data_IF_380835967051
#
_entry.id   IF_380835967051
#
_cell.length_a   1.000
_cell.length_b   1.000
_cell.length_c   1.000
_cell.angle_alpha   90.00
_cell.angle_beta   90.00
_cell.angle_gamma   90.00
#
_symmetry.space_group_name_H-M   'P 1'
#
loop_
_entity.id
_entity.type
_entity.pdbx_description
1 polymer ?
#
# COMPACT_ATOMS: atom_id res chain seq x y z
N UNK A 1 19.50 -88.15 30.95
CA UNK A 1 18.83 -87.11 31.66
C UNK A 1 19.93 -85.36 30.90
N UNK A 2 21.11 -85.72 31.13
CA UNK A 2 22.15 -84.33 30.67
C UNK A 2 21.78 -83.44 28.82
N UNK A 3 20.92 -84.49 28.13
CA UNK A 3 20.79 -83.36 26.83
C UNK A 3 19.54 -82.70 27.30
N UNK A 4 18.64 -83.36 27.75
CA UNK A 4 16.99 -82.19 27.91
C UNK A 4 17.75 -81.26 28.72
N UNK A 5 18.44 -81.03 29.79
CA UNK A 5 18.57 -79.73 30.36
C UNK A 5 19.52 -78.89 29.55
N UNK A 6 20.43 -79.09 28.91
CA UNK A 6 21.17 -78.74 28.15
C UNK A 6 20.22 -77.61 26.97
N UNK A 7 18.90 -78.34 26.42
CA UNK A 7 18.16 -77.70 25.46
C UNK A 7 17.36 -76.77 26.08
N UNK A 8 17.22 -76.94 27.53
CA UNK A 8 16.63 -75.82 28.42
C UNK A 8 17.83 -75.03 28.53
N UNK A 9 18.65 -74.64 29.14
CA UNK A 9 19.39 -73.78 29.03
C UNK A 9 19.48 -72.60 28.01
N UNK A 10 20.21 -73.78 26.96
CA UNK A 10 20.08 -72.83 25.42
C UNK A 10 18.54 -72.19 25.21
N UNK A 11 17.77 -72.65 25.08
CA UNK A 11 16.55 -71.93 25.26
C UNK A 11 16.51 -71.29 25.96
N UNK A 12 16.64 -71.12 26.64
CA UNK A 12 16.45 -70.13 28.24
C UNK A 12 17.20 -68.59 27.36
N UNK A 13 18.85 -69.09 27.48
CA UNK A 13 19.75 -68.35 26.56
C UNK A 13 19.18 -67.00 25.51
N UNK A 14 18.25 -68.26 24.42
CA UNK A 14 18.15 -67.44 23.04
C UNK A 14 17.24 -66.91 23.39
N UNK A 15 16.13 -66.89 24.31
CA UNK A 15 15.08 -65.93 25.11
C UNK A 15 15.73 -64.72 25.52
N UNK A 16 16.55 -63.85 26.50
CA UNK A 16 17.12 -63.55 27.25
C UNK A 16 17.73 -62.61 26.01
N UNK A 17 18.94 -63.02 25.15
CA UNK A 17 19.16 -62.45 24.26
C UNK A 17 17.86 -62.12 22.72
N UNK A 18 16.79 -62.40 22.69
CA UNK A 18 16.04 -62.27 22.15
C UNK A 18 15.40 -60.88 22.53
N UNK A 19 14.83 -61.20 24.02
CA UNK A 19 14.23 -59.88 25.07
C UNK A 19 15.74 -58.45 24.67
N UNK A 20 16.60 -58.92 24.89
CA UNK A 20 17.96 -58.06 25.02
C UNK A 20 17.85 -57.52 23.26
N UNK A 21 17.75 -57.77 22.20
CA UNK A 21 17.62 -57.27 21.02
C UNK A 21 16.72 -56.36 20.77
N UNK A 22 15.46 -56.93 21.31
CA UNK A 22 14.29 -55.79 20.80
C UNK A 22 14.73 -54.74 21.95
N UNK A 23 14.84 -54.50 23.27
CA UNK A 23 15.25 -53.61 23.69
C UNK A 23 16.18 -52.69 23.17
N UNK A 24 17.29 -53.27 22.88
CA UNK A 24 17.89 -52.29 21.60
C UNK A 24 17.09 -51.99 20.45
N UNK A 25 16.25 -52.51 19.72
CA UNK A 25 15.66 -52.02 18.65
C UNK A 25 14.37 -50.66 19.08
N UNK A 26 14.45 -51.16 20.07
CA UNK A 26 13.43 -50.09 20.83
C UNK A 26 13.91 -48.67 21.69
N UNK A 27 15.13 -49.09 21.50
CA UNK A 27 16.10 -47.57 22.02
C UNK A 27 16.71 -47.10 20.67
N UNK A 28 17.01 -47.44 19.69
CA UNK A 28 17.67 -47.26 18.65
C UNK A 28 16.60 -46.00 17.56
N UNK A 29 14.75 -46.64 17.96
CA UNK A 29 13.66 -46.40 17.03
C UNK A 29 13.67 -45.00 18.25
N UNK A 30 13.83 -44.89 19.52
CA UNK A 30 13.44 -43.78 19.94
C UNK A 30 14.51 -42.80 19.64
N UNK A 31 15.97 -42.48 19.69
CA UNK A 31 16.93 -42.12 19.63
C UNK A 31 16.50 -41.34 18.12
N UNK A 32 16.18 -42.23 16.85
CA UNK A 32 15.89 -41.59 15.50
C UNK A 32 14.80 -40.85 15.72
N UNK A 33 13.67 -41.37 16.67
CA UNK A 33 12.54 -40.20 16.28
C UNK A 33 13.29 -38.77 17.34
N UNK A 34 13.94 -38.35 18.65
CA UNK A 34 14.24 -37.26 18.84
C UNK A 34 15.01 -36.84 18.38
N UNK A 35 16.22 -37.30 17.15
CA UNK A 35 17.13 -36.54 16.48
C UNK A 35 15.93 -36.13 14.82
N UNK A 36 15.01 -36.97 14.88
CA UNK A 36 14.17 -35.72 13.62
C UNK A 36 13.41 -34.93 14.53
N UNK A 37 12.62 -35.04 15.74
CA UNK A 37 12.12 -33.94 16.36
C UNK A 37 13.07 -32.69 16.48
N UNK A 38 13.84 -33.05 17.17
CA UNK A 38 15.15 -31.95 16.81
C UNK A 38 15.44 -31.17 15.85
N UNK A 39 15.71 -32.28 15.03
CA UNK A 39 15.44 -31.08 13.70
C UNK A 39 14.52 -30.81 12.94
N UNK A 40 13.37 -30.59 13.16
CA UNK A 40 11.93 -30.38 12.89
C UNK A 40 12.12 -28.99 13.59
N UNK A 41 12.06 -29.07 14.78
CA UNK A 41 12.01 -28.28 15.54
C UNK A 41 13.17 -27.01 15.12
N UNK A 42 14.31 -27.68 14.94
CA UNK A 42 15.45 -26.50 14.25
C UNK A 42 14.85 -25.55 13.18
N UNK A 43 14.29 -26.53 11.98
CA UNK A 43 13.96 -25.66 10.81
C UNK A 43 12.91 -25.05 10.98
N UNK A 44 12.23 -25.20 12.00
CA UNK A 44 10.62 -24.26 12.39
C UNK A 44 10.93 -23.16 12.89
N UNK A 45 12.40 -22.97 13.78
CA UNK A 45 13.01 -21.82 14.59
C UNK A 45 13.70 -21.11 13.11
N UNK A 46 14.38 -21.86 12.44
CA UNK A 46 14.98 -21.37 11.16
C UNK A 46 14.07 -20.43 10.67
N UNK A 47 12.91 -20.88 10.19
CA UNK A 47 11.63 -20.57 9.38
C UNK A 47 10.89 -19.71 9.87
N UNK A 48 10.83 -19.54 11.55
CA UNK A 48 10.13 -18.56 12.29
C UNK A 48 11.56 -17.26 12.36
N UNK A 49 12.24 -17.32 12.04
CA UNK A 49 13.84 -16.66 12.47
C UNK A 49 13.86 -15.67 11.01
N UNK A 50 13.56 -16.46 9.61
CA UNK A 50 13.25 -16.04 8.55
C UNK A 50 11.76 -15.26 8.60
N UNK A 51 10.50 -15.56 9.09
CA UNK A 51 9.68 -14.83 9.00
C UNK A 51 9.59 -13.61 9.94
N UNK A 52 10.31 -13.88 10.98
CA UNK A 52 10.92 -12.38 11.57
C UNK A 52 11.41 -11.13 10.67
N UNK A 53 12.80 -11.94 10.03
CA UNK A 53 13.50 -11.31 9.17
C UNK A 53 12.78 -10.11 7.97
N UNK A 54 11.64 -10.95 7.12
CA UNK A 54 11.05 -10.50 6.43
C UNK A 54 10.14 -9.74 6.76
N UNK A 55 8.97 -9.63 7.91
CA UNK A 55 8.32 -8.83 8.60
C UNK A 55 9.13 -7.53 8.93
N UNK A 56 10.18 -7.88 9.74
CA UNK A 56 11.08 -6.82 9.76
C UNK A 56 11.37 -6.22 8.67
N UNK A 57 12.08 -6.24 7.41
CA UNK A 57 11.97 -5.27 6.47
C UNK A 57 10.83 -4.84 5.73
N UNK A 58 9.65 -5.55 5.91
CA UNK A 58 8.23 -4.91 5.13
C UNK A 58 7.77 -3.87 5.58
N UNK A 59 7.91 -3.75 7.82
CA UNK A 59 7.59 -3.04 8.06
C UNK A 59 9.02 -1.57 7.92
N UNK A 60 10.11 -2.18 7.55
CA UNK A 60 10.80 -0.78 7.70
C UNK A 60 10.77 -0.39 5.84
N UNK A 61 10.05 -0.67 5.24
CA UNK A 61 9.50 -0.35 4.09
C UNK A 61 8.36 0.03 4.05
N UNK A 62 7.23 0.47 4.48
CA UNK A 62 6.32 0.90 4.88
C UNK A 62 6.30 2.18 5.73
N UNK A 63 7.24 1.95 6.88
CA UNK A 63 7.70 3.04 7.54
C UNK A 63 8.05 4.19 6.14
N UNK A 64 9.20 3.90 5.65
CA UNK A 64 9.87 4.94 4.54
C UNK A 64 8.99 5.52 3.59
N UNK A 65 7.75 4.75 3.09
CA UNK A 65 6.37 4.81 2.13
C UNK A 65 6.33 5.68 2.61
N UNK A 66 5.62 5.85 4.16
CA UNK A 66 5.14 6.85 4.97
C UNK A 66 5.96 8.09 5.33
N UNK A 67 6.96 7.96 5.57
CA UNK A 67 7.42 8.97 5.69
C UNK A 67 7.60 10.25 4.23
N UNK A 68 7.65 9.30 3.11
CA UNK A 68 7.82 10.36 1.80
C UNK A 68 6.44 10.84 1.54
N UNK A 69 5.32 9.57 1.96
CA UNK A 69 3.96 10.03 2.08
C UNK A 69 3.71 11.61 2.54
N UNK A 70 4.07 11.52 3.73
CA UNK A 70 4.17 12.47 5.11
C UNK A 70 5.05 14.22 4.56
N UNK A 71 5.86 13.63 4.08
CA UNK A 71 6.69 15.05 3.14
C UNK A 71 5.98 15.91 2.09
N UNK A 72 5.17 14.72 1.10
CA UNK A 72 4.13 15.18 0.44
C UNK A 72 2.83 16.07 0.52
N UNK A 73 2.42 15.07 1.60
CA UNK A 73 1.41 15.81 2.44
C UNK A 73 1.35 17.28 3.18
N UNK A 74 3.05 17.04 3.89
CA UNK A 74 3.03 18.68 4.60
C UNK A 74 2.83 19.91 3.52
N UNK A 75 4.07 19.28 2.48
CA UNK A 75 4.43 20.65 1.32
C UNK A 75 3.16 21.12 0.94
N UNK A 76 1.97 20.47 0.36
CA UNK A 76 0.91 20.36 0.18
C UNK A 76 0.00 21.78 0.25
N UNK A 77 -0.01 20.99 1.90
CA UNK A 77 -0.79 21.58 3.28
C UNK A 77 -0.28 22.78 3.15
N UNK A 78 1.10 22.92 3.30
CA UNK A 78 1.64 24.53 3.80
C UNK A 78 1.78 25.69 2.58
N UNK A 79 1.69 25.21 0.84
CA UNK A 79 1.05 25.87 -0.27
C UNK A 79 -0.55 25.94 0.49
N UNK A 80 -1.58 25.22 0.54
CA UNK A 80 -2.68 25.38 0.69
C UNK A 80 -2.97 26.19 1.73
N UNK A 81 -2.04 26.12 3.25
CA UNK A 81 -2.28 27.27 4.27
C UNK A 81 -1.86 28.43 3.55
N UNK A 82 -0.74 29.29 2.75
CA UNK A 82 -0.57 30.15 2.11
C UNK A 82 -1.52 30.62 1.80
N UNK A 83 -2.11 30.15 0.77
CA UNK A 83 -2.98 30.69 -0.64
C UNK A 83 -3.81 30.86 0.37
N UNK A 84 -4.98 30.25 1.01
CA UNK A 84 -5.87 30.27 2.24
C UNK A 84 -5.67 31.39 2.70
N UNK A 85 -4.58 31.57 3.28
CA UNK A 85 -4.09 33.09 4.07
C UNK A 85 -4.05 34.16 3.57
N UNK A 86 -3.42 33.77 2.11
CA UNK A 86 -3.94 35.34 1.12
C UNK A 86 -5.16 35.48 0.63
N UNK A 87 -6.11 34.60 0.35
CA UNK A 87 -7.62 34.41 0.16
C UNK A 87 -8.52 34.97 0.94
N UNK A 88 -7.78 34.62 2.63
CA UNK A 88 -8.89 35.16 3.65
C UNK A 88 -8.26 36.49 4.04
N UNK A 89 -7.19 37.59 3.34
CA UNK A 89 -6.61 38.53 3.29
C UNK A 89 -7.51 39.93 2.30
N UNK A 90 -8.09 39.27 1.15
CA UNK A 90 -9.00 39.53 0.23
C UNK A 90 -10.12 39.19 0.38
N UNK A 91 -10.35 38.82 1.54
CA UNK A 91 -11.97 38.84 2.32
C UNK A 91 -12.79 37.59 1.87
N UNK A 92 -12.49 36.34 1.46
CA UNK A 92 -12.81 35.30 0.82
C UNK A 92 -13.27 34.40 2.03
N UNK A 93 -13.99 34.26 2.43
CA UNK A 93 -14.72 33.61 3.48
C UNK A 93 -14.80 31.68 3.14
N UNK A 94 -14.57 31.36 2.64
CA UNK A 94 -14.56 29.95 1.79
C UNK A 94 -13.89 28.81 2.13
N UNK A 95 -13.84 28.06 1.22
CA UNK A 95 -12.74 26.88 1.34
C UNK A 95 -11.80 26.46 0.05
N UNK A 96 -10.58 26.23 -0.33
CA UNK A 96 -10.32 26.28 -1.61
C UNK A 96 -11.30 24.83 -2.42
N UNK A 97 -11.63 23.87 -1.83
CA UNK A 97 -12.99 23.06 -2.51
C UNK A 97 -13.83 24.31 -2.89
N UNK A 98 -14.46 25.15 -2.51
CA UNK A 98 -15.95 25.79 -3.12
C UNK A 98 -15.05 26.29 -4.60
N UNK A 99 -13.62 27.49 -4.32
CA UNK A 99 -13.58 27.83 -5.75
C UNK A 99 -13.31 26.05 -6.59
N UNK A 100 -13.39 25.05 -6.46
CA UNK A 100 -13.16 23.94 -7.24
C UNK A 100 -14.50 23.76 -7.73
N UNK A 101 -15.09 23.37 -6.57
CA UNK A 101 -16.89 23.36 -7.09
C UNK A 101 -17.40 24.35 -8.04
N UNK A 102 -17.26 25.61 -8.04
CA UNK A 102 -17.60 26.52 -8.64
C UNK A 102 -17.23 26.73 -9.98
N UNK A 103 -15.61 26.22 -10.29
CA UNK A 103 -14.88 26.00 -11.58
C UNK A 103 -15.47 25.14 -12.33
N UNK A 104 -15.89 23.73 -11.58
CA UNK A 104 -16.87 22.79 -12.03
C UNK A 104 -17.91 22.86 -13.16
N UNK A 105 -18.72 23.80 -12.54
CA UNK A 105 -20.26 24.26 -13.05
C UNK A 105 -19.80 25.43 -14.72
N UNK A 106 -18.52 25.59 -14.46
CA UNK A 106 -17.85 26.83 -15.71
C UNK A 106 -17.65 25.73 -17.30
N UNK A 107 -18.15 24.74 -17.33
CA UNK A 107 -17.66 24.04 -18.78
C UNK A 107 -17.68 24.69 -20.06
N UNK A 108 -18.14 26.26 -19.64
CA UNK A 108 -17.70 27.19 -21.32
C UNK A 108 -16.94 27.87 -21.24
N UNK A 109 -15.75 27.97 -20.08
CA UNK A 109 -14.63 28.23 -20.15
C UNK A 109 -13.76 27.95 -20.78
N UNK A 110 -14.01 25.91 -21.73
CA UNK A 110 -13.20 25.36 -22.11
C UNK A 110 -13.38 25.85 -23.42
N UNK A 111 -12.43 25.57 -24.41
CA UNK A 111 -11.93 26.78 -26.04
C UNK A 111 -12.46 25.72 -26.89
N UNK A 112 -12.77 24.14 -26.35
CA UNK A 112 -12.40 23.36 -27.31
C UNK A 112 -13.46 22.31 -27.41
N UNK A 113 -14.13 21.95 -28.62
CA UNK A 113 -15.64 20.97 -28.35
C UNK A 113 -15.09 20.00 -28.12
N UNK A 114 -16.51 18.74 -27.87
CA UNK A 114 -15.75 17.66 -27.62
C UNK A 114 -16.27 16.62 -28.92
N UNK A 115 -15.79 15.79 -28.86
CA UNK A 115 -15.84 14.57 -30.34
C UNK A 115 -16.41 13.19 -29.67
N UNK A 116 -16.79 12.76 -31.25
CA UNK A 116 -17.93 11.36 -30.92
C UNK A 116 -19.09 11.62 -29.95
N UNK A 117 -19.55 12.84 -29.76
CA UNK A 117 -20.68 13.26 -29.18
C UNK A 117 -20.56 13.30 -27.40
N UNK A 118 -18.68 13.08 -27.06
CA UNK A 118 -18.33 13.64 -25.74
C UNK A 118 -18.75 14.96 -25.26
N UNK A 119 -19.44 15.77 -24.59
CA UNK A 119 -19.48 16.80 -23.65
C UNK A 119 -17.91 17.32 -22.94
N UNK A 120 -17.55 18.21 -23.32
CA UNK A 120 -16.23 19.27 -22.26
C UNK A 120 -17.02 19.65 -21.21
N UNK A 121 -15.82 18.58 -20.25
CA UNK A 121 -16.19 19.35 -18.40
C UNK A 121 -14.97 19.46 -17.68
N UNK A 122 -15.09 19.48 -16.50
CA UNK A 122 -14.19 19.21 -15.71
C UNK A 122 -15.23 18.08 -14.75
N UNK A 123 -14.30 16.78 -14.50
CA UNK A 123 -14.80 15.71 -14.22
C UNK A 123 -14.47 14.70 -12.65
N UNK A 124 -13.15 15.76 -12.97
CA UNK A 124 -12.01 15.19 -11.91
C UNK A 124 -11.77 16.43 -10.70
N UNK A 125 -12.28 16.69 -9.58
CA UNK A 125 -12.10 17.37 -8.21
C UNK A 125 -11.12 16.95 -7.90
N UNK A 126 -10.07 16.55 -8.05
CA UNK A 126 -8.58 16.22 -7.85
C UNK A 126 -7.90 16.92 -9.02
N UNK A 127 -8.55 16.73 -10.16
CA UNK A 127 -7.36 17.69 -11.10
C UNK A 127 -7.59 19.16 -11.65
N UNK A 128 -8.38 19.53 -10.59
CA UNK A 128 -8.26 20.64 -10.65
C UNK A 128 -7.25 21.36 -9.30
N UNK A 129 -6.04 22.11 -9.78
CA UNK A 129 -5.51 22.81 -8.74
C UNK A 129 -5.40 24.19 -8.30
N UNK A 130 -5.79 24.49 -7.20
CA UNK A 130 -5.71 25.95 -7.40
C UNK A 130 -4.28 26.26 -6.78
N UNK A 131 -3.31 27.28 -7.60
CA UNK A 131 -2.21 27.54 -7.43
C UNK A 131 -1.53 28.66 -6.35
N UNK A 132 -2.54 29.83 -6.32
CA UNK A 132 -2.23 30.97 -5.51
C UNK A 132 -3.85 31.67 -5.21
N UNK A 133 -4.14 32.54 -4.47
CA UNK A 133 -5.12 33.52 -4.77
C UNK A 133 -5.83 34.28 -5.92
N UNK A 134 -5.16 33.63 -7.32
CA UNK A 134 -5.38 34.32 -8.33
C UNK A 134 -5.49 33.40 -9.53
N UNK A 135 -4.71 32.17 -9.36
CA UNK A 135 -4.43 31.19 -10.57
C UNK A 135 -4.89 29.91 -10.57
N UNK A 136 -5.84 28.96 -11.02
CA UNK A 136 -5.87 27.55 -11.34
C UNK A 136 -5.75 26.86 -12.58
N UNK A 137 -4.84 25.63 -12.36
CA UNK A 137 -4.88 24.59 -13.56
C UNK A 137 -5.91 23.79 -13.21
N UNK A 138 -6.28 23.51 -14.20
CA UNK A 138 -7.35 22.72 -14.51
C UNK A 138 -7.35 21.56 -15.63
N UNK A 139 -7.60 19.93 -15.35
CA UNK A 139 -7.95 19.61 -16.55
C UNK A 139 -9.10 19.16 -16.88
N UNK A 140 -9.60 18.99 -18.43
CA UNK A 140 -10.47 19.04 -18.95
C UNK A 140 -10.97 17.85 -19.63
N UNK A 141 -11.75 17.47 -19.81
CA UNK A 141 -11.88 16.15 -21.11
C UNK A 141 -13.67 15.88 -21.52
N UNK A 142 -14.06 15.51 -22.20
CA UNK A 142 -15.06 14.68 -23.12
C UNK A 142 -15.22 13.16 -22.66
N UNK A 143 -14.18 12.26 -22.28
CA UNK A 143 -13.88 11.30 -22.14
C UNK A 143 -13.21 10.50 -23.19
N UNK A 144 -12.66 11.65 -24.37
CA UNK A 144 -12.18 11.16 -26.11
C UNK A 144 -10.83 11.54 -25.83
N UNK A 145 -10.62 13.13 -25.98
CA UNK A 145 -9.81 14.14 -25.73
C UNK A 145 -9.87 14.88 -24.42
N UNK A 146 -8.44 15.19 -24.37
CA UNK A 146 -8.51 15.57 -22.47
C UNK A 146 -7.67 17.34 -23.01
N UNK A 147 -7.24 17.87 -21.91
CA UNK A 147 -6.43 18.45 -21.85
C UNK A 147 -6.26 19.77 -20.50
N UNK A 148 -5.33 20.69 -21.00
CA UNK A 148 -5.34 21.47 -19.66
C UNK A 148 -5.60 23.18 -19.67
N UNK A 149 -6.17 23.72 -18.98
CA UNK A 149 -6.11 25.26 -18.85
C UNK A 149 -5.39 26.25 -17.63
N UNK A 150 -4.72 26.58 -17.75
CA UNK A 150 -4.96 27.94 -16.61
C UNK A 150 -5.66 28.98 -17.04
N UNK A 151 -6.52 29.13 -15.55
CA UNK A 151 -7.41 30.03 -15.33
C UNK A 151 -7.00 31.31 -14.14
N UNK A 152 -7.42 32.58 -14.43
CA UNK A 152 -7.31 33.57 -13.84
C UNK A 152 -8.76 33.28 -13.27
N UNK A 153 -8.65 33.71 -11.31
CA UNK A 153 -9.72 34.10 -10.47
C UNK A 153 -9.53 34.71 -9.76
N UNK A 154 -10.95 35.40 -9.89
CA UNK A 154 -10.70 36.82 -9.00
C UNK A 154 -12.33 36.78 -8.34
N UNK A 155 -12.42 36.76 -6.83
CA UNK A 155 -13.19 37.18 -6.08
C UNK A 155 -14.21 38.20 -5.65
N UNK A 156 -15.23 37.93 -5.62
CA UNK A 156 -15.92 39.68 -5.58
C UNK A 156 -16.87 39.39 -4.77
N UNK A 157 -17.54 39.75 -3.74
CA UNK A 157 -18.36 40.04 -2.59
C UNK A 157 -19.11 38.21 -2.55
N UNK A 158 -18.18 37.20 -2.99
CA UNK A 158 -18.51 35.65 -2.62
C UNK A 158 -18.36 35.24 -4.20
N UNK A 159 -18.81 35.45 -5.15
CA UNK A 159 -19.09 35.43 -6.83
C UNK A 159 -17.34 35.61 -7.27
N UNK A 160 -17.30 33.94 -7.74
CA UNK A 160 -15.81 34.40 -8.17
C UNK A 160 -16.42 34.27 -10.04
N UNK A 161 -15.48 35.45 -10.47
CA UNK A 161 -15.36 35.43 -11.93
C UNK A 161 -13.77 34.89 -12.52
N UNK A 162 -14.21 34.20 -14.00
CA UNK A 162 -13.16 33.20 -14.15
C UNK A 162 -12.49 34.04 -15.48
N UNK A 163 -10.65 34.08 -15.70
CA UNK A 163 -10.50 34.30 -16.99
C UNK A 163 -9.64 33.00 -17.68
N UNK A 164 -9.75 32.39 -18.90
CA UNK A 164 -8.99 31.90 -19.61
C UNK A 164 -7.50 32.27 -19.69
N UNK A 165 -6.06 31.89 -19.31
CA UNK A 165 -5.16 32.52 -19.64
C UNK A 165 -4.60 31.96 -21.08
N UNK A 166 -4.57 30.28 -20.62
CA UNK A 166 -3.92 29.57 -21.79
C UNK A 166 -4.72 27.89 -21.92
N UNK A 167 -4.65 27.40 -22.87
CA UNK A 167 -5.15 26.12 -22.57
C UNK A 167 -4.25 25.15 -23.94
N UNK A 168 -4.10 23.70 -23.65
CA UNK A 168 -3.85 22.86 -24.79
C UNK A 168 -4.68 21.62 -24.58
N UNK A 169 -4.17 20.85 -25.84
CA UNK A 169 -5.20 19.47 -25.67
C UNK A 169 -4.08 18.49 -25.57
N UNK A 170 -3.77 17.66 -24.71
CA UNK A 170 -2.92 16.62 -24.57
C UNK A 170 -3.12 15.86 -25.84
N UNK A 171 -1.82 15.53 -26.21
CA UNK A 171 -1.19 14.93 -27.26
C UNK A 171 -1.37 13.23 -27.40
#
# INVERSE_FOLDING_TARGET
MKNKERILWIGSLVIIIAVFLFVVLQFQSILSNLEHKQTSLSNDNTKLQQQNGDYTSQVGELKNEIEKCNEKINSQHSFDKATMSALQIIGFTGQLKDIVSDLETHSELIPYKGVLGGTMGFYGENDIHVLTNRWVLAHFSDGHIEGYMLLRYEINNGSISWKLIDSYLQE
#
